data_IF_987244136358
#
_entry.id   IF_987244136358
#
_cell.length_a   1.000
_cell.length_b   1.000
_cell.length_c   1.000
_cell.angle_alpha   90.00
_cell.angle_beta   90.00
_cell.angle_gamma   90.00
#
_symmetry.space_group_name_H-M   'P 1'
#
loop_
_entity.id
_entity.type
_entity.pdbx_description
1 polymer ?
#
# COMPACT_ATOMS: atom_id res chain seq x y z
N UNK A 1 12.27 28.86 2.99
CA UNK A 1 11.77 28.15 1.86
C UNK A 1 11.94 26.66 1.16
N UNK A 2 11.07 25.60 1.77
CA UNK A 2 11.53 24.68 2.05
C UNK A 2 11.09 23.51 0.72
N UNK A 3 11.89 22.64 0.23
CA UNK A 3 11.26 22.05 -1.27
C UNK A 3 10.56 21.11 -0.77
N UNK A 4 9.35 21.12 -0.88
CA UNK A 4 8.41 19.43 -0.92
C UNK A 4 8.95 18.76 -1.80
N UNK A 5 10.07 17.44 -1.46
CA UNK A 5 10.33 16.71 -2.36
C UNK A 5 9.45 15.71 -2.38
N UNK A 6 8.19 15.93 -2.62
CA UNK A 6 7.44 14.79 -3.06
C UNK A 6 8.30 14.10 -3.87
N UNK A 7 8.96 12.67 -4.20
CA UNK A 7 9.84 12.36 -4.78
C UNK A 7 9.03 11.91 -5.80
N UNK A 8 8.84 12.54 -7.01
CA UNK A 8 8.56 11.97 -8.19
C UNK A 8 9.71 12.16 -9.36
N UNK A 9 10.39 10.54 -9.83
CA UNK A 9 11.52 10.04 -10.24
C UNK A 9 10.87 10.72 -12.11
N UNK A 10 10.89 11.79 -12.55
CA UNK A 10 10.87 12.26 -13.46
C UNK A 10 12.03 11.20 -14.61
N UNK A 11 12.08 10.86 -15.93
CA UNK A 11 13.26 9.69 -16.45
C UNK A 11 14.45 10.57 -16.28
N UNK A 12 14.47 11.02 -15.51
CA UNK A 12 16.23 11.26 -15.10
C UNK A 12 16.96 10.35 -15.12
N UNK A 13 18.13 9.86 -15.60
CA UNK A 13 19.31 8.80 -15.22
C UNK A 13 18.80 7.58 -16.04
N UNK A 14 17.77 7.93 -17.51
CA UNK A 14 17.28 6.41 -17.96
C UNK A 14 18.30 6.03 -18.87
N UNK A 15 19.33 6.97 -19.19
CA UNK A 15 20.53 6.33 -19.97
C UNK A 15 21.58 5.69 -19.26
N UNK A 16 21.91 6.67 -18.33
CA UNK A 16 22.91 5.95 -17.63
C UNK A 16 22.47 4.15 -16.30
N UNK A 17 21.45 4.41 -16.33
CA UNK A 17 20.80 3.22 -15.57
C UNK A 17 20.43 2.22 -16.66
N UNK A 18 20.48 2.30 -17.59
CA UNK A 18 20.21 1.11 -19.35
C UNK A 18 21.06 0.05 -18.62
N UNK A 19 22.19 -0.32 -18.35
CA UNK A 19 22.96 -1.64 -17.86
C UNK A 19 21.99 -2.46 -16.68
N UNK A 20 21.72 -1.30 -15.82
CA UNK A 20 21.45 -1.72 -14.40
C UNK A 20 19.48 -2.39 -15.08
N UNK A 21 18.66 -1.42 -15.96
CA UNK A 21 17.73 -2.11 -16.19
C UNK A 21 17.49 -3.18 -17.00
N UNK A 22 18.73 -3.34 -17.60
CA UNK A 22 18.46 -4.54 -18.43
C UNK A 22 18.59 -6.05 -17.40
N UNK A 23 20.07 -5.48 -16.77
CA UNK A 23 20.28 -6.89 -15.54
C UNK A 23 19.01 -7.18 -15.00
N UNK A 24 17.76 -6.25 -14.24
CA UNK A 24 16.85 -6.12 -14.01
C UNK A 24 15.86 -7.10 -14.55
N UNK A 25 15.85 -6.52 -15.76
CA UNK A 25 14.63 -7.64 -16.85
C UNK A 25 15.65 -8.93 -16.69
N UNK A 26 16.51 -9.09 -16.92
CA UNK A 26 17.18 -10.51 -17.33
C UNK A 26 16.84 -11.37 -15.66
N UNK A 27 16.93 -10.55 -14.33
CA UNK A 27 16.95 -10.70 -13.42
C UNK A 27 15.19 -11.52 -13.18
N UNK A 28 14.15 -10.63 -13.93
CA UNK A 28 12.98 -10.46 -13.94
C UNK A 28 12.37 -12.09 -14.85
N UNK A 29 12.79 -12.22 -15.76
CA UNK A 29 12.79 -13.17 -16.70
C UNK A 29 13.38 -14.02 -15.97
N UNK A 30 14.54 -14.72 -15.36
CA UNK A 30 14.86 -15.67 -14.89
C UNK A 30 14.36 -16.29 -13.97
N UNK A 31 13.23 -15.56 -13.37
CA UNK A 31 12.51 -15.95 -11.47
C UNK A 31 11.01 -15.85 -12.16
N UNK A 32 10.68 -15.63 -13.50
CA UNK A 32 8.96 -15.17 -13.63
C UNK A 32 8.20 -15.83 -12.91
N UNK A 33 8.51 -17.06 -12.98
CA UNK A 33 7.51 -18.67 -12.71
C UNK A 33 7.33 -18.82 -10.89
N UNK A 34 8.94 -18.59 -10.54
CA UNK A 34 8.57 -18.50 -9.39
C UNK A 34 7.92 -17.06 -8.71
N UNK A 35 8.53 -16.05 -9.33
CA UNK A 35 7.70 -14.75 -8.69
C UNK A 35 5.62 -14.55 -9.10
N UNK A 36 5.67 -15.43 -10.12
CA UNK A 36 4.28 -15.46 -10.01
C UNK A 36 3.93 -16.93 -9.14
N UNK A 37 4.08 -17.31 -9.12
CA UNK A 37 3.81 -18.36 -8.02
C UNK A 37 3.59 -17.53 -6.68
N UNK A 38 4.92 -17.10 -6.04
CA UNK A 38 4.79 -16.28 -4.67
C UNK A 38 3.60 -15.30 -5.12
N UNK A 39 3.30 -14.65 -5.95
CA UNK A 39 2.06 -13.31 -5.99
C UNK A 39 1.02 -14.27 -6.13
N UNK A 40 0.69 -15.15 -7.08
CA UNK A 40 -0.50 -16.13 -6.40
C UNK A 40 -1.10 -16.71 -5.14
N UNK A 41 -0.02 -17.22 -4.07
CA UNK A 41 0.56 -17.27 -3.00
C UNK A 41 -0.21 -16.46 -1.91
N UNK A 42 0.56 -14.94 -2.19
CA UNK A 42 0.20 -14.23 -1.48
C UNK A 42 -0.89 -13.34 -1.26
N UNK A 43 -1.84 -13.09 -2.60
CA UNK A 43 -3.13 -12.79 -2.67
C UNK A 43 -3.78 -14.07 -2.79
N UNK A 44 -3.91 -14.90 -3.20
CA UNK A 44 -5.05 -16.34 -2.08
C UNK A 44 -5.06 -16.57 -0.65
N UNK A 45 -4.02 -16.23 -0.25
CA UNK A 45 -4.49 -15.94 1.34
C UNK A 45 -5.19 -14.94 1.85
N UNK A 46 -5.43 -14.24 0.90
CA UNK A 46 -6.41 -12.60 1.28
C UNK A 46 -7.14 -12.96 1.06
N UNK A 47 -7.72 -13.36 -0.06
CA UNK A 47 -8.81 -13.24 -1.44
C UNK A 47 -9.06 -15.10 -1.60
N UNK A 48 -9.11 -15.84 -0.77
CA UNK A 48 -9.19 -17.13 -1.61
C UNK A 48 -10.28 -17.35 -2.58
N UNK A 49 -11.04 -16.56 -2.18
CA UNK A 49 -12.80 -17.11 -3.22
C UNK A 49 -12.53 -16.58 -4.39
N UNK A 50 -11.58 -15.05 -4.70
CA UNK A 50 -11.26 -14.18 -5.84
C UNK A 50 -10.33 -15.38 -7.18
N UNK A 51 -11.25 -14.73 -8.40
CA UNK A 51 -10.06 -15.50 -9.27
C UNK A 51 -8.63 -14.47 -9.28
N UNK A 52 -7.39 -14.58 -9.21
CA UNK A 52 -5.97 -14.46 -9.50
C UNK A 52 -5.75 -14.52 -10.82
N UNK A 53 -6.42 -15.45 -11.93
CA UNK A 53 -5.48 -16.02 -12.92
C UNK A 53 -5.62 -15.28 -14.22
N UNK A 54 -6.59 -13.71 -14.32
CA UNK A 54 -6.55 -12.85 -14.69
C UNK A 54 -5.99 -11.40 -14.69
N UNK A 55 -4.93 -11.45 -13.65
CA UNK A 55 -4.06 -10.39 -13.12
C UNK A 55 -2.89 -9.91 -14.38
N UNK A 56 -2.95 -9.09 -14.77
CA UNK A 56 -1.73 -8.79 -15.64
C UNK A 56 -0.70 -7.99 -14.75
N UNK A 57 0.60 -8.43 -14.59
CA UNK A 57 1.41 -7.21 -14.40
C UNK A 57 2.46 -6.26 -15.23
N UNK A 58 2.35 -5.06 -15.40
CA UNK A 58 2.70 -4.42 -16.47
C UNK A 58 4.04 -3.75 -16.30
N UNK A 59 4.99 -4.20 -16.43
CA UNK A 59 6.13 -3.03 -15.81
C UNK A 59 6.83 -2.30 -17.03
N UNK A 60 6.78 -1.28 -16.25
CA UNK A 60 6.77 -0.40 -17.46
C UNK A 60 7.65 1.15 -16.84
N UNK A 61 8.62 1.36 -17.91
CA UNK A 61 9.69 2.51 -18.13
C UNK A 61 8.80 4.25 -17.93
N UNK A 62 9.38 5.06 -17.20
CA UNK A 62 9.14 6.14 -17.14
C UNK A 62 7.38 6.58 -16.46
N UNK A 63 7.08 5.96 -15.54
CA UNK A 63 5.64 6.22 -14.44
C UNK A 63 6.23 6.34 -12.79
N UNK A 64 5.45 6.65 -12.06
CA UNK A 64 5.92 7.36 -10.94
C UNK A 64 6.53 6.27 -9.57
N UNK A 65 5.52 4.83 -10.07
CA UNK A 65 5.81 3.93 -8.82
C UNK A 65 5.23 2.20 -9.15
N UNK A 66 3.59 2.90 -9.25
CA UNK A 66 2.77 1.74 -9.80
C UNK A 66 1.58 2.18 -9.79
N UNK A 67 0.33 1.48 -10.55
CA UNK A 67 -0.86 1.70 -10.46
C UNK A 67 -1.56 0.00 -10.21
N UNK A 68 -2.33 -0.22 -9.24
CA UNK A 68 -2.94 -0.70 -10.02
C UNK A 68 -4.54 -0.26 -10.45
N UNK A 69 -5.01 -1.10 -11.98
CA UNK A 69 -6.84 -0.49 -12.29
C UNK A 69 -7.29 -1.80 -12.77
N UNK A 70 -8.49 -2.08 -12.86
CA UNK A 70 -9.39 -2.97 -13.50
C UNK A 70 -8.75 -4.70 -14.30
N UNK A 71 -7.42 -4.07 -14.94
CA UNK A 71 -6.66 -4.73 -16.37
C UNK A 71 -5.02 -4.84 -15.98
N UNK A 72 -4.78 -4.45 -14.66
CA UNK A 72 -3.32 -4.76 -14.25
C UNK A 72 -2.69 -3.58 -13.21
N UNK A 73 -1.42 -4.33 -12.69
CA UNK A 73 -0.76 -3.59 -12.28
C UNK A 73 0.17 -3.21 -12.74
N UNK A 74 0.52 -2.15 -13.01
CA UNK A 74 1.90 -0.98 -13.43
C UNK A 74 3.15 -0.76 -12.51
N UNK A 75 4.39 -1.47 -12.82
CA UNK A 75 5.52 -0.86 -11.42
C UNK A 75 5.98 -0.04 -13.00
N UNK A 76 7.59 0.45 -11.91
CA UNK A 76 8.21 1.57 -13.04
C UNK A 76 9.47 0.76 -12.20
N UNK A 77 10.47 0.33 -13.80
CA UNK A 77 11.28 -0.35 -13.66
C UNK A 77 13.02 0.77 -13.27
N UNK A 78 12.57 1.82 -14.02
CA UNK A 78 13.76 2.67 -12.94
C UNK A 78 13.71 3.23 -12.17
N UNK A 79 13.15 2.91 -10.69
CA UNK A 79 13.03 3.38 -9.64
C UNK A 79 14.44 2.75 -8.53
N UNK A 80 15.39 3.47 -8.47
CA UNK A 80 16.41 3.34 -8.01
C UNK A 80 16.78 2.27 -6.80
N UNK A 81 15.66 1.86 -6.17
CA UNK A 81 15.19 0.87 -4.79
C UNK A 81 15.28 -0.50 -5.13
N UNK A 82 14.55 -0.76 -6.83
CA UNK A 82 14.06 -1.92 -7.53
C UNK A 82 15.81 -2.25 -8.35
N UNK A 83 16.72 -1.06 -8.82
CA UNK A 83 17.90 -1.66 -9.60
C UNK A 83 18.53 -1.71 -8.48
N UNK A 84 18.62 -1.33 -7.17
CA UNK A 84 19.56 -2.15 -6.25
C UNK A 84 19.27 -3.29 -5.28
N UNK A 85 17.70 -3.32 -5.71
CA UNK A 85 17.15 -4.75 -4.84
C UNK A 85 15.93 -5.23 -5.45
N UNK A 86 16.42 -5.96 -6.60
CA UNK A 86 15.25 -6.56 -7.33
C UNK A 86 14.22 -7.18 -6.68
N UNK A 87 15.05 -7.59 -5.55
CA UNK A 87 13.22 -8.55 -4.53
C UNK A 87 12.35 -7.39 -4.15
N UNK A 88 12.63 -6.28 -4.11
CA UNK A 88 11.48 -5.11 -3.62
C UNK A 88 10.40 -5.41 -4.74
N UNK A 89 10.74 -5.34 -5.88
CA UNK A 89 9.86 -5.14 -7.21
C UNK A 89 8.92 -6.24 -6.83
N UNK A 90 9.55 -7.42 -6.50
CA UNK A 90 7.97 -8.39 -6.31
C UNK A 90 7.17 -7.81 -5.46
N UNK A 91 7.71 -7.59 -4.14
CA UNK A 91 6.89 -6.92 -2.83
C UNK A 91 5.81 -5.90 -3.82
N UNK A 92 6.65 -4.96 -4.14
CA UNK A 92 5.58 -4.35 -4.95
C UNK A 92 4.68 -4.70 -5.89
N UNK A 93 4.95 -5.48 -6.75
CA UNK A 93 3.81 -6.52 -7.58
C UNK A 93 2.49 -6.56 -6.79
N UNK A 94 3.28 -7.68 -5.90
CA UNK A 94 2.34 -8.32 -4.80
C UNK A 94 1.29 -6.93 -4.59
N UNK A 95 1.77 -6.35 -3.99
CA UNK A 95 1.21 -4.96 -3.15
C UNK A 95 -0.60 -4.09 -4.65
N UNK A 96 0.65 -3.76 -5.63
CA UNK A 96 0.01 -2.93 -6.64
C UNK A 96 -1.36 -4.33 -7.43
N UNK A 97 -0.64 -5.66 -7.09
CA UNK A 97 -1.88 -6.76 -7.48
C UNK A 97 -3.22 -6.83 -6.73
N UNK A 98 -2.58 -6.57 -5.99
CA UNK A 98 -3.87 -6.14 -4.39
C UNK A 98 -4.69 -5.28 -4.75
N UNK A 99 -4.32 -4.32 -5.12
CA UNK A 99 -5.09 -3.28 -5.35
C UNK A 99 -6.08 -3.55 -6.61
N UNK A 100 -5.57 -4.42 -7.56
CA UNK A 100 -6.35 -4.85 -8.58
C UNK A 100 -7.89 -5.40 -7.92
N UNK A 101 -7.66 -6.09 -7.01
CA UNK A 101 -8.51 -7.73 -6.38
C UNK A 101 -9.53 -6.57 -5.75
N UNK A 102 -8.93 -5.67 -4.98
CA UNK A 102 -9.83 -4.77 -4.40
C UNK A 102 -10.71 -3.88 -5.02
N UNK A 103 -10.44 -3.70 -6.17
CA UNK A 103 -10.93 -2.45 -6.94
C UNK A 103 -11.92 -3.62 -8.13
N UNK A 104 -12.18 -4.74 -8.20
CA UNK A 104 -12.58 -5.77 -8.63
C UNK A 104 -14.00 -6.03 -7.64
N UNK A 105 -13.71 -5.92 -6.44
CA UNK A 105 -14.20 -6.26 -5.33
C UNK A 105 -15.34 -4.98 -5.04
N UNK A 106 -14.98 -4.09 -4.94
CA UNK A 106 -15.14 -2.53 -4.34
C UNK A 106 -15.30 -1.64 -5.14
N UNK A 107 -15.23 -1.84 -6.63
CA UNK A 107 -15.54 -1.20 -7.55
C UNK A 107 -14.72 0.39 -7.81
N UNK A 108 -13.86 0.62 -6.81
CA UNK A 108 -13.18 1.67 -6.35
C UNK A 108 -12.77 3.11 -7.34
N UNK A 109 -11.96 2.10 -8.59
CA UNK A 109 -11.71 3.14 -9.51
C UNK A 109 -13.00 3.75 -10.38
N UNK A 110 -14.27 3.39 -10.15
CA UNK A 110 -15.45 4.00 -10.62
C UNK A 110 -16.28 4.80 -10.06
N UNK A 111 -15.78 5.22 -8.30
CA UNK A 111 -16.31 5.66 -7.28
C UNK A 111 -15.71 6.91 -7.06
N UNK A 112 -14.57 7.39 -7.50
CA UNK A 112 -13.50 8.42 -7.29
C UNK A 112 -13.57 9.31 -8.86
N UNK A 113 -14.94 10.05 -8.37
CA UNK A 113 -15.17 11.08 -9.23
C UNK A 113 -14.59 12.62 -8.76
N UNK A 114 -14.09 13.50 -9.72
CA UNK A 114 -13.41 15.00 -9.92
C UNK A 114 -14.21 15.42 -8.27
N UNK A 115 -15.23 15.28 -8.20
CA UNK A 115 -16.21 16.23 -6.94
C UNK A 115 -15.71 15.46 -5.86
N UNK A 116 -15.26 14.34 -5.54
CA UNK A 116 -15.24 13.71 -3.57
C UNK A 116 -14.00 13.98 -3.01
N UNK A 117 -13.30 15.16 -3.81
CA UNK A 117 -12.70 15.72 -2.30
C UNK A 117 -13.37 17.37 -2.10
N UNK A 118 -14.72 17.68 -2.54
CA UNK A 118 -15.03 18.81 -2.28
C UNK A 118 -15.79 18.98 -0.86
N UNK A 119 -16.22 17.73 -0.41
CA UNK A 119 -17.27 17.78 0.81
C UNK A 119 -16.41 17.08 1.41
N UNK A 120 -16.67 17.09 3.39
CA UNK A 120 -16.23 16.93 4.52
C UNK A 120 -16.24 15.46 4.05
N UNK A 121 -17.51 14.37 4.50
CA UNK A 121 -18.03 12.93 4.31
C UNK A 121 -17.34 12.51 3.47
N UNK A 122 -17.61 13.24 1.95
CA UNK A 122 -16.18 12.75 1.27
C UNK A 122 -15.44 12.56 1.17
N UNK A 123 -14.38 13.34 2.01
CA UNK A 123 -12.77 13.54 2.63
C UNK A 123 -12.19 12.42 3.66
N UNK A 124 -13.94 12.22 4.33
CA UNK A 124 -13.74 11.22 5.30
C UNK A 124 -14.12 9.81 4.32
N UNK A 125 -14.89 9.70 3.84
CA UNK A 125 -15.01 8.47 2.96
C UNK A 125 -13.73 7.84 2.25
N UNK A 126 -13.24 9.01 1.63
CA UNK A 126 -11.86 8.68 0.79
C UNK A 126 -10.74 8.06 1.68
N UNK A 127 -10.81 8.86 2.91
CA UNK A 127 -9.90 8.24 3.83
C UNK A 127 -9.61 7.04 4.22
N UNK A 128 -10.85 6.51 4.95
CA UNK A 128 -10.86 5.42 5.29
C UNK A 128 -11.14 4.17 4.13
N UNK A 129 -11.30 4.85 2.94
CA UNK A 129 -11.42 3.68 1.57
C UNK A 129 -9.98 3.30 1.54
N UNK A 130 -8.78 5.12 1.55
CA UNK A 130 -7.45 4.30 1.46
C UNK A 130 -6.94 3.67 2.56
N UNK A 131 -7.42 3.54 3.68
CA UNK A 131 -6.94 3.13 5.08
C UNK A 131 -6.87 1.75 5.14
N UNK A 132 -7.98 1.06 4.31
CA UNK A 132 -8.22 -0.21 3.90
C UNK A 132 -7.63 -1.03 2.80
N UNK A 133 -7.70 -0.05 1.02
CA UNK A 133 -7.33 -0.61 0.12
C UNK A 133 -5.97 -0.46 0.31
N UNK A 134 -4.89 0.48 1.11
CA UNK A 134 -3.53 0.44 1.27
C UNK A 134 -3.27 -0.51 2.53
N UNK A 135 -3.52 -0.48 3.53
CA UNK A 135 -3.44 -1.24 4.50
C UNK A 135 -3.64 -3.00 3.86
N UNK A 136 -4.57 -3.52 3.09
CA UNK A 136 -4.54 -4.51 2.43
C UNK A 136 -3.28 -4.72 1.51
N UNK A 137 -2.81 -3.85 0.59
CA UNK A 137 -1.81 -3.14 -0.62
C UNK A 137 -0.51 -3.46 0.38
N UNK A 138 -0.01 -3.35 1.45
CA UNK A 138 0.67 -3.12 2.61
C UNK A 138 0.92 -4.44 3.22
N UNK A 139 -0.37 -5.04 3.70
CA UNK A 139 -0.35 -6.09 4.42
C UNK A 139 -0.31 -7.30 3.67
N UNK A 140 -0.10 -7.75 2.23
CA UNK A 140 -0.09 -8.30 1.41
C UNK A 140 1.11 -9.29 0.85
N UNK A 141 1.86 -8.17 1.32
CA UNK A 141 3.56 -8.56 1.26
C UNK A 141 4.60 -8.88 2.43
N UNK A 142 3.38 -8.67 3.66
CA UNK A 142 4.53 -8.68 4.99
C UNK A 142 4.75 -9.86 5.22
N UNK A 143 4.08 -10.90 5.11
CA UNK A 143 4.68 -12.51 5.41
C UNK A 143 5.89 -12.88 5.23
N UNK A 144 5.39 -12.22 3.62
CA UNK A 144 6.82 -12.46 2.48
C UNK A 144 8.23 -11.92 3.12
N UNK A 145 7.71 -10.64 3.05
CA UNK A 145 8.83 -9.15 3.32
C UNK A 145 9.78 -10.01 4.61
N UNK A 146 8.54 -10.71 5.69
CA UNK A 146 9.07 -11.10 7.22
C UNK A 146 10.01 -12.36 6.79
N UNK A 147 9.42 -13.01 5.97
CA UNK A 147 9.97 -14.42 6.12
C UNK A 147 11.31 -14.43 5.41
N UNK A 148 11.62 -13.25 4.37
CA UNK A 148 12.65 -12.69 3.58
C UNK A 148 13.61 -12.16 4.15
N UNK A 149 13.34 -11.61 5.88
CA UNK A 149 14.44 -10.72 6.49
C UNK A 149 14.10 -9.17 5.93
N UNK A 150 13.01 -9.04 4.89
CA UNK A 150 12.71 -7.69 4.32
C UNK A 150 12.26 -6.51 4.63
N UNK A 151 11.94 -6.39 5.90
CA UNK A 151 11.18 -5.51 7.33
C UNK A 151 11.99 -3.86 7.30
N UNK A 152 12.70 -3.25 6.49
CA UNK A 152 12.82 -1.74 5.89
C UNK A 152 13.98 -1.61 6.14
N UNK A 153 15.23 -2.45 5.93
CA UNK A 153 16.98 -2.04 5.69
C UNK A 153 17.15 -0.90 4.91
N UNK A 154 16.13 -0.41 3.94
CA UNK A 154 16.96 0.31 3.14
C UNK A 154 16.25 2.19 3.83
N UNK A 155 16.95 2.52 3.51
CA UNK A 155 16.30 4.47 3.46
C UNK A 155 15.51 4.62 2.00
N UNK A 156 14.09 4.21 2.24
CA UNK A 156 13.28 4.21 1.13
C UNK A 156 11.70 4.16 1.71
N UNK A 157 10.94 4.64 1.43
CA UNK A 157 9.55 5.52 1.96
C UNK A 157 8.49 3.70 1.89
N UNK A 158 8.73 3.06 1.18
CA UNK A 158 8.25 1.99 1.09
C UNK A 158 9.15 0.84 2.16
N UNK A 159 9.83 1.19 2.16
CA UNK A 159 10.56 0.31 3.39
C UNK A 159 10.54 0.54 4.67
N UNK A 160 10.22 2.06 4.97
CA UNK A 160 9.73 2.78 6.13
C UNK A 160 8.55 2.05 6.55
N UNK A 161 7.78 2.35 5.49
CA UNK A 161 6.25 1.66 5.66
C UNK A 161 6.06 0.08 6.78
N UNK A 162 6.93 -0.66 6.57
CA UNK A 162 7.59 -2.21 7.13
C UNK A 162 8.04 -2.00 8.30
N UNK A 163 9.16 -0.91 8.63
CA UNK A 163 10.19 -0.70 9.58
C UNK A 163 9.33 -0.28 10.95
N UNK A 164 8.41 0.55 10.77
CA UNK A 164 7.46 1.23 11.84
C UNK A 164 6.52 0.20 12.65
N UNK A 165 6.74 -0.92 11.59
CA UNK A 165 5.64 -1.92 12.78
C UNK A 165 6.40 -2.40 13.44
N UNK A 166 7.44 -2.24 13.80
CA UNK A 166 8.43 -2.99 14.81
C UNK A 166 8.90 -2.05 15.91
N UNK A 167 8.94 -0.63 15.67
CA UNK A 167 9.23 0.67 16.24
C UNK A 167 8.25 0.85 17.52
N UNK A 168 7.76 0.71 18.03
CA UNK A 168 6.64 0.88 19.41
C UNK A 168 6.59 2.46 19.25
N UNK A 169 7.68 3.00 19.60
CA UNK A 169 7.51 4.66 19.45
C UNK A 169 6.80 5.40 18.61
N UNK A 170 7.36 4.80 17.19
CA UNK A 170 6.82 5.76 16.60
C UNK A 170 5.38 5.15 15.62
N UNK A 171 5.04 3.80 16.20
CA UNK A 171 3.68 3.35 15.95
C UNK A 171 2.65 4.34 16.76
N UNK A 172 3.12 4.50 18.11
CA UNK A 172 2.38 5.38 19.04
C UNK A 172 1.98 6.91 18.77
N UNK A 173 2.80 7.37 17.92
CA UNK A 173 2.91 8.55 17.01
C UNK A 173 2.17 8.62 16.17
N UNK A 174 1.65 7.70 15.38
CA UNK A 174 1.20 7.46 13.60
C UNK A 174 -0.44 6.89 14.02
N UNK A 175 -0.51 6.73 15.23
CA UNK A 175 -1.60 6.14 16.01
C UNK A 175 -1.89 7.73 16.62
N UNK A 176 -1.64 8.65 17.53
CA UNK A 176 -2.08 9.47 17.74
C UNK A 176 -2.24 10.93 16.33
N UNK A 177 -1.82 10.34 15.03
CA UNK A 177 -1.54 11.27 14.07
C UNK A 177 -2.90 10.80 13.51
N UNK A 178 -3.02 9.45 13.79
CA UNK A 178 -4.65 8.84 12.52
C UNK A 178 -5.32 8.92 13.46
N UNK A 179 -5.68 9.29 14.98
CA UNK A 179 -6.92 9.67 14.99
C UNK A 179 -7.28 10.98 15.54
N UNK A 180 -6.10 11.96 16.06
CA UNK A 180 -6.35 13.61 15.34
C UNK A 180 -6.67 13.69 13.98
N UNK A 181 -6.32 13.44 13.30
CA UNK A 181 -6.82 12.95 11.67
C UNK A 181 -8.34 12.85 11.50
N UNK A 182 -8.74 12.03 12.48
CA UNK A 182 -10.07 11.18 12.23
C UNK A 182 -10.78 11.66 12.80
N UNK A 183 -10.73 12.96 13.50
CA UNK A 183 -11.38 13.64 14.48
C UNK A 183 -11.85 14.72 13.92
N UNK A 184 -10.46 15.71 13.09
CA UNK A 184 -10.83 16.62 12.02
C UNK A 184 -11.42 16.03 11.27
N UNK A 185 -11.64 15.38 10.39
CA UNK A 185 -12.15 14.71 9.34
C UNK A 185 -13.98 14.44 9.63
N UNK A 186 -14.31 14.33 10.83
CA UNK A 186 -15.40 14.08 11.72
C UNK A 186 -16.26 16.01 12.12
N UNK A 187 -15.44 16.75 12.13
CA UNK A 187 -15.79 18.09 12.32
C UNK A 187 -15.58 18.67 11.16
N UNK A 188 -14.70 18.76 10.33
CA UNK A 188 -15.09 19.51 9.22
C UNK A 188 -13.70 18.96 7.78
N UNK A 189 -14.53 19.63 6.97
CA UNK A 189 -13.21 19.66 5.65
C UNK A 189 -12.36 20.04 5.91
N UNK A 190 -10.61 19.32 5.43
CA UNK A 190 -9.63 20.10 4.95
C UNK A 190 -8.98 20.54 3.85
N UNK A 191 -7.99 21.01 3.69
CA UNK A 191 -7.37 21.54 2.45
C UNK A 191 -7.21 20.57 1.63
N UNK A 192 -7.25 20.26 0.06
CA UNK A 192 -6.68 19.13 -0.56
C UNK A 192 -5.07 18.57 -0.21
N UNK A 193 -3.91 19.62 0.19
CA UNK A 193 -2.82 19.58 0.07
C UNK A 193 -2.43 18.58 1.34
N UNK A 194 -3.42 19.03 2.81
CA UNK A 194 -3.53 18.80 3.75
C UNK A 194 -3.76 17.03 3.92
N UNK A 195 -4.92 17.23 3.08
CA UNK A 195 -5.42 15.19 3.40
C UNK A 195 -4.33 14.66 2.11
N UNK A 196 -3.79 15.16 1.03
CA UNK A 196 -3.05 14.50 0.26
C UNK A 196 -1.74 14.14 1.09
N UNK A 197 -1.37 15.30 1.87
CA UNK A 197 -0.36 14.56 2.82
C UNK A 197 -0.18 14.15 3.77
N UNK A 198 -1.15 13.54 3.98
CA UNK A 198 -1.74 12.52 5.25
C UNK A 198 -1.76 11.05 4.91
N UNK A 199 -2.54 11.19 3.54
CA UNK A 199 -2.46 10.22 2.60
C UNK A 199 -1.00 9.68 2.02
N UNK A 200 -0.47 10.50 1.18
CA UNK A 200 0.74 10.12 0.25
C UNK A 200 2.40 10.76 0.60
N UNK A 201 1.86 11.82 1.42
CA UNK A 201 2.98 12.21 2.63
C UNK A 201 3.94 11.39 3.11
N UNK A 202 4.93 12.33 4.11
CA UNK A 202 5.70 11.54 4.94
C UNK A 202 5.12 10.85 6.54
N UNK A 203 3.95 10.86 6.45
CA UNK A 203 3.20 9.95 7.53
C UNK A 203 2.38 8.55 7.11
N UNK A 204 2.10 9.01 5.59
CA UNK A 204 1.34 7.82 5.24
C UNK A 204 0.48 6.55 5.23
N UNK A 205 -0.70 7.48 5.89
CA UNK A 205 -1.08 6.94 7.63
C UNK A 205 -2.29 5.68 7.10
N UNK A 206 -2.53 5.51 5.60
CA UNK A 206 -2.98 4.36 5.43
C UNK A 206 -2.64 3.08 5.43
N UNK A 207 -0.99 3.22 4.63
CA UNK A 207 -0.71 2.28 4.73
C UNK A 207 -0.37 1.59 5.86
N UNK A 208 0.38 2.37 6.81
CA UNK A 208 0.74 2.14 8.30
C UNK A 208 0.09 1.68 9.17
N UNK A 209 -1.34 2.42 9.45
CA UNK A 209 -2.31 2.58 10.31
C UNK A 209 -3.23 1.00 9.51
N UNK A 210 -3.28 0.62 8.49
CA UNK A 210 -3.94 0.40 7.83
C UNK A 210 -3.30 -1.54 7.75
N UNK A 211 -2.19 -1.44 7.69
CA UNK A 211 -1.30 -2.51 7.43
C UNK A 211 -1.57 -2.99 9.23
N UNK A 212 -1.22 -1.80 10.14
CA UNK A 212 -1.09 -2.34 11.43
C UNK A 212 -2.58 -2.96 12.04
N UNK A 213 -3.68 -2.35 11.71
CA UNK A 213 -5.06 -3.01 11.90
C UNK A 213 -5.02 -4.31 11.30
N UNK A 214 -4.36 -4.72 10.13
CA UNK A 214 -4.88 -6.09 9.38
C UNK A 214 -3.43 -7.43 10.18
N UNK A 215 -2.77 -6.98 10.54
CA UNK A 215 -1.77 -7.48 11.31
C UNK A 215 -2.23 -7.55 12.80
N UNK A 216 -2.76 -6.64 13.33
CA UNK A 216 -3.71 -7.03 14.98
C UNK A 216 -4.42 -7.81 14.64
N UNK A 217 -5.37 -8.10 13.76
CA UNK A 217 -6.37 -8.63 13.66
C UNK A 217 -6.02 -10.12 13.03
N UNK A 218 -5.22 -10.50 12.42
CA UNK A 218 -4.40 -11.75 12.05
C UNK A 218 -3.96 -12.60 13.27
N UNK A 219 -3.04 -11.56 14.30
CA UNK A 219 -2.73 -12.18 15.89
C UNK A 219 -3.86 -12.13 16.97
N UNK A 220 -5.02 -11.09 16.71
CA UNK A 220 -5.94 -11.79 17.82
C UNK A 220 -7.08 -12.46 17.39
N UNK A 221 -7.57 -12.34 16.18
CA UNK A 221 -8.44 -13.14 15.68
C UNK A 221 -8.49 -14.24 14.30
N UNK A 222 -6.73 -14.16 14.00
CA UNK A 222 -6.65 -15.72 13.06
C UNK A 222 -6.98 -14.49 11.77
N UNK A 223 -6.23 -15.78 10.54
CA UNK A 223 -6.45 -15.01 8.97
C UNK A 223 -7.98 -14.69 8.66
N UNK A 224 -8.75 -15.71 9.13
CA UNK A 224 -9.77 -15.92 8.33
C UNK A 224 -10.90 -14.52 8.68
N UNK A 225 -10.58 -14.03 9.93
CA UNK A 225 -11.47 -12.54 10.18
C UNK A 225 -10.66 -11.43 8.88
N UNK A 226 -9.35 -11.68 8.60
CA UNK A 226 -8.46 -10.38 7.61
C UNK A 226 -9.25 -11.28 6.38
N UNK A 227 -9.73 -12.35 6.11
CA UNK A 227 -10.12 -12.57 5.04
C UNK A 227 -11.74 -11.93 4.79
N UNK A 228 -12.49 -12.20 5.97
CA UNK A 228 -14.02 -11.66 5.78
C UNK A 228 -13.60 -9.74 5.84
N UNK A 229 -12.76 -9.39 6.55
CA UNK A 229 -12.50 -7.38 6.76
C UNK A 229 -12.85 -7.38 5.12
N UNK A 230 -11.96 -8.01 4.26
CA UNK A 230 -11.39 -7.77 3.00
C UNK A 230 -13.04 -7.08 2.42
N UNK A 231 -13.96 -7.73 2.29
CA UNK A 231 -15.59 -7.84 2.09
C UNK A 231 -15.88 -6.83 2.64
N UNK A 232 -15.81 -6.12 3.42
CA UNK A 232 -16.60 -5.27 4.49
C UNK A 232 -16.07 -3.61 3.54
N UNK A 233 -17.37 -2.60 3.65
CA UNK A 233 -17.68 -1.91 3.58
C UNK A 233 -16.20 -0.65 4.53
N UNK A 234 -15.13 0.18 3.80
CA UNK A 234 -14.24 0.62 4.24
C UNK A 234 -14.65 1.45 5.67
N UNK A 235 -15.16 2.21 5.90
CA UNK A 235 -16.22 2.92 6.87
C UNK A 235 -16.35 1.85 8.16
N UNK A 236 -17.04 0.47 7.95
CA UNK A 236 -17.60 -0.38 8.74
C UNK A 236 -15.81 -1.29 9.15
N UNK A 237 -14.63 -1.34 8.68
CA UNK A 237 -13.41 -2.12 8.60
C UNK A 237 -13.01 -1.32 9.78
N UNK A 238 -13.10 0.09 9.67
CA UNK A 238 -12.35 1.06 10.56
C UNK A 238 -13.27 1.18 11.44
N UNK A 239 -14.80 1.14 11.79
CA UNK A 239 -14.94 1.02 13.17
C UNK A 239 -14.97 -0.20 13.68
N UNK A 240 -14.97 -0.90 13.11
CA UNK A 240 -15.04 -2.29 13.64
C UNK A 240 -14.05 -2.92 14.19
N UNK A 241 -12.80 -2.38 13.75
CA UNK A 241 -11.32 -2.85 14.10
C UNK A 241 -10.38 -1.91 14.82
N UNK A 242 -10.90 -0.35 15.03
CA UNK A 242 -10.06 0.55 15.49
C UNK A 242 -9.93 0.46 16.85
N UNK A 243 -10.18 -0.62 17.60
CA UNK A 243 -10.09 -1.29 19.05
C UNK A 243 -8.61 -2.19 18.90
N UNK A 244 -8.10 -2.64 17.53
CA UNK A 244 -6.65 -3.03 17.36
C UNK A 244 -5.71 -2.16 18.17
N UNK A 245 -5.88 -0.91 17.61
CA UNK A 245 -5.00 0.64 17.77
C UNK A 245 -4.85 0.87 19.33
N UNK A 246 -5.87 0.06 20.21
CA UNK A 246 -5.89 0.57 21.72
C UNK A 246 -4.69 0.31 22.45
N UNK A 247 -4.00 -0.59 22.20
CA UNK A 247 -2.64 -0.77 22.83
C UNK A 247 -1.17 0.36 22.48
N UNK A 248 -1.65 1.04 21.72
CA UNK A 248 -0.73 2.36 21.21
C UNK A 248 -1.26 3.46 21.66
N UNK A 249 -2.71 3.46 22.24
CA UNK A 249 -3.18 5.03 22.32
C UNK A 249 -2.82 4.64 24.00
N UNK A 250 -2.45 5.95 24.76
CA UNK A 250 -2.10 6.40 25.96
C UNK A 250 -3.39 6.66 27.05
#
# INVERSE_FOLDING_TARGET
MTENQTVFSTGENLEDNREDIIQLINHIHANESNWTEQVDQQLKRITPDENVSNLSLFLAIEYELGIGLQQGAYVNLNEPLFLQQPRQLLYTAIHESSHVLYDRVHNFSTELGLDTLNSRENQQTIFYTLVHSEGYATYTPLKLRTSDGNVGKHNHLICEDYRVLTEEPQLRQFVQEYDSFRETLQEASVARETLMSRIFGGSRLPYRIGCLLLDGIEKKQRLEEVQNAFYMEPETFVREYDWILDEYRD
#
